data_IF_903190483187
#
_entry.id   IF_903190483187
#
_cell.length_a   1.000
_cell.length_b   1.000
_cell.length_c   1.000
_cell.angle_alpha   90.00
_cell.angle_beta   90.00
_cell.angle_gamma   90.00
#
_symmetry.space_group_name_H-M   'P 1'
#
loop_
_entity.id
_entity.type
_entity.pdbx_description
1 polymer ?
#
# COMPACT_ATOMS: atom_id res chain seq x y z
N UNK A 1 -4.78 5.82 6.01
CA UNK A 1 -4.39 6.40 7.24
C UNK A 1 -5.72 6.90 7.64
N UNK A 2 -5.50 7.55 9.23
CA UNK A 2 -6.64 8.10 9.54
C UNK A 2 -7.26 9.26 8.77
N UNK A 3 -6.95 9.59 8.13
CA UNK A 3 -7.11 11.26 7.90
C UNK A 3 -7.55 10.86 5.79
N UNK A 4 -7.79 9.48 5.75
CA UNK A 4 -8.10 8.52 4.40
C UNK A 4 -6.75 9.36 3.34
N UNK A 5 -5.76 9.17 3.78
CA UNK A 5 -4.70 9.51 2.94
C UNK A 5 -4.11 7.82 2.33
N UNK A 6 -4.18 7.40 1.00
CA UNK A 6 -3.51 6.44 0.86
C UNK A 6 -1.90 6.34 0.96
N UNK A 7 -0.97 5.34 1.85
CA UNK A 7 -0.11 4.60 1.74
C UNK A 7 0.30 4.02 0.57
N UNK A 8 1.47 3.57 0.20
CA UNK A 8 2.69 2.79 -0.02
C UNK A 8 3.18 1.58 0.85
N UNK A 9 1.63 0.83 1.02
CA UNK A 9 2.89 -0.50 2.47
C UNK A 9 1.59 -1.63 2.11
N UNK A 10 2.50 -2.54 1.89
CA UNK A 10 2.37 -4.54 1.72
C UNK A 10 0.60 -4.51 3.07
N UNK A 11 1.18 -4.19 3.85
CA UNK A 11 0.42 -4.82 5.47
C UNK A 11 -0.36 -3.30 5.83
N UNK A 12 -1.93 -4.34 6.48
CA UNK A 12 -2.46 -2.95 6.83
C UNK A 12 -1.59 -2.65 8.39
N UNK A 13 -0.56 -3.83 8.51
CA UNK A 13 -0.05 -3.00 9.25
C UNK A 13 1.44 -2.67 9.88
N UNK A 14 1.79 -2.03 10.61
CA UNK A 14 2.81 -1.05 10.60
C UNK A 14 4.24 -1.98 11.43
N UNK A 15 4.01 -2.67 12.39
CA UNK A 15 5.23 -3.11 13.11
C UNK A 15 6.35 -4.01 12.33
N UNK A 16 6.21 -5.03 11.19
CA UNK A 16 7.13 -5.50 10.44
C UNK A 16 7.96 -4.78 10.06
N UNK A 17 7.77 -3.74 9.39
CA UNK A 17 8.50 -2.92 8.34
C UNK A 17 8.64 -0.89 8.69
N UNK A 18 8.22 -0.76 9.88
CA UNK A 18 9.04 0.43 10.43
C UNK A 18 9.40 0.18 12.27
N UNK A 19 9.79 1.09 12.70
CA UNK A 19 9.94 1.21 13.79
C UNK A 19 8.78 1.86 14.81
N UNK A 20 7.44 1.47 14.14
CA UNK A 20 6.14 2.02 14.90
C UNK A 20 6.00 1.85 16.07
N UNK A 21 6.86 0.61 17.32
CA UNK A 21 6.29 0.19 18.44
C UNK A 21 7.49 1.36 19.44
N UNK A 22 8.44 1.56 18.47
CA UNK A 22 9.31 2.65 19.54
C UNK A 22 9.19 4.04 18.80
N UNK A 23 8.29 4.56 18.64
CA UNK A 23 7.73 5.75 18.09
C UNK A 23 6.46 6.37 18.49
N UNK A 24 5.59 5.08 19.02
CA UNK A 24 4.47 5.27 19.11
C UNK A 24 3.79 4.29 20.28
N UNK A 25 5.04 4.04 21.09
CA UNK A 25 4.68 2.93 22.33
C UNK A 25 2.78 3.29 23.09
N UNK A 26 2.64 2.21 23.14
CA UNK A 26 1.69 1.74 23.88
C UNK A 26 0.21 2.68 23.08
N UNK A 27 0.41 2.79 21.37
CA UNK A 27 -0.63 2.79 20.44
C UNK A 27 -0.91 1.53 19.97
N UNK A 28 -0.58 0.22 19.71
CA UNK A 28 -0.95 -0.60 19.37
C UNK A 28 -2.90 -0.46 20.01
N UNK A 29 -3.27 -2.03 19.14
CA UNK A 29 -4.62 -2.26 19.42
C UNK A 29 -4.54 -3.42 20.37
N UNK A 30 -6.01 -4.06 20.85
CA UNK A 30 -5.91 -5.08 21.97
C UNK A 30 -4.97 -6.30 21.75
N UNK A 31 -5.37 -6.31 20.18
CA UNK A 31 -4.45 -7.41 19.69
C UNK A 31 -2.75 -7.26 19.40
N UNK A 32 -2.57 -6.27 20.27
CA UNK A 32 -0.92 -5.96 20.33
C UNK A 32 -0.19 -5.27 18.73
N UNK A 33 -1.05 -4.95 17.61
CA UNK A 33 -0.67 -4.88 16.21
C UNK A 33 -1.06 -3.03 16.22
N UNK A 34 -0.09 -2.81 15.35
CA UNK A 34 -0.38 -0.94 15.17
C UNK A 34 -0.68 -0.87 13.36
N UNK A 35 -2.18 -1.10 13.18
CA UNK A 35 -2.87 -0.08 12.23
C UNK A 35 -2.67 0.80 11.52
N UNK A 36 -2.17 1.17 10.18
CA UNK A 36 -2.09 2.21 9.52
C UNK A 36 -3.32 2.70 9.54
N UNK A 37 -4.29 2.49 10.09
CA UNK A 37 -5.68 3.24 9.59
C UNK A 37 -6.22 4.04 10.86
N UNK A 38 -5.32 3.70 12.01
CA UNK A 38 -4.99 4.93 13.16
C UNK A 38 -3.86 5.43 13.55
N UNK A 39 -3.35 5.73 12.54
CA UNK A 39 -2.63 6.89 12.56
C UNK A 39 -2.48 7.87 11.43
N UNK A 40 -2.66 9.24 11.50
CA UNK A 40 -2.35 9.83 10.26
C UNK A 40 -1.10 10.21 9.47
N UNK A 41 -1.71 10.75 8.23
CA UNK A 41 -0.42 10.98 7.68
C UNK A 41 0.85 11.43 8.24
N UNK A 42 0.83 12.61 8.77
CA UNK A 42 2.13 13.33 9.88
C UNK A 42 2.46 12.28 10.58
N UNK A 43 1.28 11.35 11.41
CA UNK A 43 2.15 10.66 12.24
C UNK A 43 3.15 9.32 11.38
N UNK A 44 2.43 8.68 10.38
CA UNK A 44 3.11 7.97 9.33
C UNK A 44 4.44 8.35 8.80
N UNK A 45 4.61 9.98 8.31
CA UNK A 45 5.98 10.41 8.07
C UNK A 45 7.10 10.30 9.24
N UNK A 46 6.62 10.50 10.31
CA UNK A 46 7.81 10.21 11.67
C UNK A 46 8.23 8.73 11.90
N UNK A 47 7.87 7.78 11.00
CA UNK A 47 8.06 6.28 10.92
C UNK A 47 9.19 6.28 9.97
N UNK A 48 10.27 5.28 10.60
CA UNK A 48 11.13 4.80 9.48
C UNK A 48 10.97 3.41 9.05
N UNK A 49 11.44 3.40 7.78
CA UNK A 49 10.78 2.09 7.13
C UNK A 49 12.02 1.44 7.10
N UNK A 50 12.14 -0.15 7.38
CA UNK A 50 13.03 -0.77 7.00
C UNK A 50 12.77 -2.17 6.66
N UNK A 51 14.17 -3.00 6.03
CA UNK A 51 13.50 -4.74 5.70
C UNK A 51 12.56 -4.98 6.61
N UNK A 52 11.25 -5.80 5.83
CA UNK A 52 10.83 -6.78 7.01
C UNK A 52 11.42 -7.72 7.86
N UNK A 53 10.96 -8.02 9.31
CA UNK A 53 11.37 -8.44 10.33
C UNK A 53 10.37 -9.47 9.94
N UNK A 54 10.82 -11.09 10.62
CA UNK A 54 9.38 -11.83 11.45
C UNK A 54 9.13 -11.64 12.98
N UNK A 55 8.23 -12.18 13.32
CA UNK A 55 7.82 -12.25 14.95
C UNK A 55 8.94 -11.92 16.10
N UNK A 56 10.39 -12.18 15.31
CA UNK A 56 11.21 -12.37 16.42
C UNK A 56 12.20 -11.30 16.59
N UNK A 57 11.40 -10.65 15.75
CA UNK A 57 12.22 -9.11 15.05
C UNK A 57 13.44 -9.60 13.97
N UNK A 58 14.08 -10.73 13.26
CA UNK A 58 14.96 -11.13 12.62
C UNK A 58 14.15 -10.48 11.39
N UNK A 59 15.52 -10.01 10.35
CA UNK A 59 15.35 -9.66 8.73
C UNK A 59 15.27 -10.81 8.05
N UNK A 60 13.43 -10.82 7.40
CA UNK A 60 13.53 -12.18 6.54
C UNK A 60 14.52 -11.94 5.24
N UNK A 61 15.04 -10.80 5.08
CA UNK A 61 15.80 -10.81 3.69
C UNK A 61 17.03 -10.22 4.14
N UNK A 62 17.92 -11.09 4.72
CA UNK A 62 19.24 -10.29 5.57
C UNK A 62 20.21 -9.86 4.26
N UNK A 63 20.49 -10.14 3.32
CA UNK A 63 21.40 -9.61 2.34
C UNK A 63 20.72 -8.95 1.46
N UNK A 64 19.42 -8.36 1.43
CA UNK A 64 19.19 -7.09 0.86
C UNK A 64 19.66 -6.11 1.94
N UNK A 65 19.79 -4.69 1.04
CA UNK A 65 19.82 -3.24 1.70
C UNK A 65 19.60 -3.15 3.55
N UNK A 66 20.51 -2.48 3.54
CA UNK A 66 20.54 -2.67 5.26
C UNK A 66 20.02 -1.45 5.55
N UNK A 67 20.00 -0.35 4.72
CA UNK A 67 19.30 0.73 5.71
C UNK A 67 20.44 1.76 6.43
N UNK A 68 21.63 1.35 6.77
CA UNK A 68 22.25 2.07 7.68
C UNK A 68 22.82 3.51 7.24
N UNK A 69 22.40 4.51 7.86
CA UNK A 69 22.83 5.79 7.77
C UNK A 69 21.41 6.55 7.15
N UNK A 70 20.24 5.98 6.40
CA UNK A 70 19.37 6.04 5.41
C UNK A 70 17.97 6.16 5.65
N UNK A 71 17.07 7.10 5.94
CA UNK A 71 15.61 7.39 6.67
C UNK A 71 15.02 7.27 5.73
N UNK A 72 14.38 6.48 5.52
CA UNK A 72 13.28 5.55 4.66
C UNK A 72 11.59 6.46 5.36
N UNK A 73 11.20 7.07 4.58
CA UNK A 73 9.86 6.98 4.88
C UNK A 73 8.71 5.99 3.98
N UNK A 74 7.53 6.36 4.53
CA UNK A 74 6.49 5.00 4.00
C UNK A 74 5.72 6.02 2.93
N UNK A 75 5.97 6.41 1.69
CA UNK A 75 5.19 7.25 0.59
C UNK A 75 3.55 7.09 0.97
N UNK A 76 3.12 8.02 0.46
CA UNK A 76 2.00 8.14 -0.36
C UNK A 76 1.44 7.96 -1.89
N UNK A 77 0.29 7.34 -2.09
CA UNK A 77 0.48 6.94 -3.65
C UNK A 77 0.51 7.85 -4.52
N UNK A 78 0.35 9.31 -4.15
CA UNK A 78 0.63 10.56 -5.40
C UNK A 78 2.10 10.79 -5.16
N UNK A 79 3.11 10.49 -3.39
CA UNK A 79 4.55 10.62 -3.84
C UNK A 79 4.72 9.62 -4.56
N UNK A 80 4.55 8.51 -5.23
CA UNK A 80 4.96 7.31 -5.64
C UNK A 80 4.47 7.55 -7.17
N UNK A 81 3.31 7.79 -7.17
CA UNK A 81 3.05 8.55 -8.95
C UNK A 81 4.54 9.37 -9.34
N UNK A 82 4.50 10.62 -8.40
CA UNK A 82 5.66 11.64 -8.87
C UNK A 82 6.91 11.05 -9.43
N UNK A 83 7.18 10.00 -8.37
CA UNK A 83 8.28 9.32 -8.52
C UNK A 83 8.61 8.35 -9.45
N UNK A 84 7.39 7.99 -9.69
CA UNK A 84 7.51 7.05 -11.30
C UNK A 84 7.95 7.84 -12.25
N UNK A 85 7.21 9.38 -12.32
CA UNK A 85 6.68 10.28 -13.35
C UNK A 85 8.31 10.49 -13.63
N UNK A 86 8.91 11.18 -12.55
CA UNK A 86 10.14 11.97 -12.69
C UNK A 86 11.26 10.71 -13.23
N UNK A 87 11.28 10.02 -12.75
CA UNK A 87 12.19 8.34 -13.49
C UNK A 87 11.31 8.15 -14.53
N UNK A 88 10.92 8.44 -15.09
CA UNK A 88 10.25 7.88 -16.95
C UNK A 88 11.18 9.29 -17.76
N UNK A 89 10.35 10.67 -16.64
CA UNK A 89 11.04 11.54 -17.60
C UNK A 89 12.56 11.63 -18.24
N UNK A 90 13.41 11.40 -16.94
CA UNK A 90 14.65 11.46 -16.68
C UNK A 90 15.53 10.32 -17.71
N UNK A 91 14.46 8.90 -17.95
CA UNK A 91 15.33 7.64 -18.43
C UNK A 91 14.99 7.55 -19.27
N UNK A 92 13.72 7.88 -19.78
CA UNK A 92 13.36 8.05 -21.23
C UNK A 92 12.74 6.72 -21.42
N UNK A 93 12.05 5.78 -20.07
CA UNK A 93 11.36 4.43 -19.81
C UNK A 93 9.75 4.84 -19.47
N UNK A 94 9.07 4.21 -19.67
CA UNK A 94 7.74 4.42 -19.80
C UNK A 94 7.63 3.30 -18.39
N UNK A 95 7.59 3.23 -17.59
CA UNK A 95 6.91 2.28 -16.04
C UNK A 95 5.93 2.66 -15.69
N UNK A 96 4.68 1.41 -15.32
CA UNK A 96 3.23 1.85 -15.29
C UNK A 96 3.33 1.66 -13.60
N UNK A 97 2.19 1.45 -13.32
CA UNK A 97 1.46 1.75 -11.43
C UNK A 97 0.91 0.49 -11.45
N UNK A 98 1.44 -0.49 -10.34
CA UNK A 98 0.85 -1.78 -10.44
C UNK A 98 0.08 -2.02 -9.30
N UNK A 99 -1.56 -1.29 -8.69
CA UNK A 99 -1.26 -0.67 -7.15
C UNK A 99 -2.59 -1.75 -6.76
N UNK A 100 -2.14 -2.59 -6.06
CA UNK A 100 -2.99 -3.33 -5.07
C UNK A 100 -3.78 -2.41 -4.08
N UNK A 101 -4.95 -3.25 -4.26
CA UNK A 101 -6.27 -2.62 -3.15
C UNK A 101 -6.05 -3.66 -1.85
N UNK A 102 -5.26 -3.27 -0.88
CA UNK A 102 -5.02 -3.99 -0.05
C UNK A 102 -6.39 -4.39 0.96
N UNK A 103 -6.52 -5.85 1.09
CA UNK A 103 -7.67 -5.85 1.97
C UNK A 103 -8.96 -4.49 2.42
N UNK A 104 -9.69 -3.82 0.91
CA UNK A 104 -10.94 -3.14 1.10
C UNK A 104 -11.88 -3.68 2.12
N UNK A 105 -12.18 -4.95 2.42
CA UNK A 105 -13.05 -4.56 3.49
C UNK A 105 -12.69 -5.06 4.75
N UNK A 106 -11.09 -4.80 4.76
CA UNK A 106 -11.39 -4.84 6.04
C UNK A 106 -11.52 -2.57 6.56
N UNK A 107 -10.91 -2.48 5.74
CA UNK A 107 -10.92 -0.58 5.20
C UNK A 107 -12.55 -0.30 5.47
N UNK A 108 -13.64 -1.26 5.13
CA UNK A 108 -14.46 -0.81 5.16
C UNK A 108 -15.59 -0.89 6.53
N UNK A 109 -14.77 -1.98 6.90
CA UNK A 109 -15.18 -2.59 8.65
C UNK A 109 -14.94 -1.45 9.55
N UNK A 110 -13.52 -0.52 9.14
CA UNK A 110 -13.33 0.54 9.59
C UNK A 110 -13.67 1.68 9.46
N UNK A 111 -14.70 1.47 8.41
CA UNK A 111 -15.25 3.27 8.46
C UNK A 111 -14.90 3.68 6.75
N UNK A 112 -13.53 3.43 6.33
CA UNK A 112 -13.01 4.15 5.61
C UNK A 112 -13.24 3.14 3.84
N UNK A 113 -13.57 3.89 2.82
CA UNK A 113 -13.60 3.14 1.41
C UNK A 113 -12.16 3.74 0.89
N UNK A 114 -11.37 2.51 0.83
CA UNK A 114 -10.34 2.33 0.17
C UNK A 114 -9.92 2.70 -1.34
N UNK A 115 -10.71 2.22 -2.12
CA UNK A 115 -11.22 2.57 -3.31
C UNK A 115 -11.72 4.27 -3.80
N UNK A 116 -12.19 4.56 -2.84
CA UNK A 116 -12.61 6.00 -3.12
C UNK A 116 -11.69 6.70 -3.07
N UNK A 117 -10.41 6.76 -2.24
CA UNK A 117 -9.26 7.47 -1.97
C UNK A 117 -8.31 7.28 -2.73
N UNK A 118 -8.08 6.13 -3.20
CA UNK A 118 -7.52 5.52 -4.26
C UNK A 118 -8.13 6.35 -5.70
N UNK A 119 -9.01 6.04 -6.22
CA UNK A 119 -9.63 6.68 -7.30
C UNK A 119 -9.47 8.65 -7.15
N UNK A 120 -9.32 9.10 -5.95
CA UNK A 120 -9.60 10.36 -5.71
C UNK A 120 -7.99 10.91 -6.26
N UNK A 121 -6.81 10.21 -5.41
CA UNK A 121 -5.37 10.35 -6.14
C UNK A 121 -5.29 10.23 -7.51
N UNK A 122 -5.83 8.78 -8.51
CA UNK A 122 -5.85 8.47 -9.88
C UNK A 122 -6.55 9.79 -10.51
N UNK A 123 -7.50 10.46 -10.15
CA UNK A 123 -7.78 11.61 -10.69
C UNK A 123 -7.47 12.79 -10.41
N UNK A 124 -6.17 13.10 -9.89
CA UNK A 124 -5.56 14.51 -9.28
C UNK A 124 -4.56 14.35 -10.15
N UNK A 125 -4.00 12.88 -11.09
CA UNK A 125 -3.07 12.53 -11.70
C UNK A 125 -3.41 12.27 -13.17
N UNK A 126 -4.46 12.59 -13.60
CA UNK A 126 -5.50 11.66 -14.42
C UNK A 126 -5.03 10.54 -15.20
N UNK A 127 -5.24 10.02 -13.86
CA UNK A 127 -4.56 8.05 -14.25
C UNK A 127 -5.84 7.05 -14.48
N UNK A 128 -7.27 7.84 -14.16
CA UNK A 128 -8.64 6.88 -14.56
C UNK A 128 -8.96 6.54 -15.84
N UNK A 129 -7.86 7.62 -16.79
CA UNK A 129 -8.83 7.02 -18.08
C UNK A 129 -8.17 5.31 -18.63
N UNK A 130 -8.66 5.32 -20.24
CA UNK A 130 -7.90 4.10 -20.69
C UNK A 130 -6.72 4.23 -20.77
N UNK A 131 -5.78 4.24 -19.79
CA UNK A 131 -4.41 3.94 -19.82
C UNK A 131 -4.01 2.71 -19.33
N UNK A 132 -3.08 1.96 -19.99
CA UNK A 132 -2.51 0.37 -19.79
C UNK A 132 -1.39 0.58 -19.08
N UNK A 133 -1.07 1.65 -18.43
CA UNK A 133 0.48 1.60 -17.68
C UNK A 133 -0.08 1.98 -16.03
N UNK A 134 -1.57 2.05 -16.39
CA UNK A 134 -1.88 2.13 -14.78
C UNK A 134 -3.30 1.21 -14.52
N UNK A 135 -2.54 -0.22 -13.57
CA UNK A 135 -3.27 -1.38 -13.50
C UNK A 135 -4.18 -1.03 -11.76
N UNK A 136 -4.82 -1.67 -11.65
CA UNK A 136 -5.56 -2.12 -10.29
C UNK A 136 -5.68 -3.07 -10.06
N UNK A 137 -5.05 -3.80 -8.95
CA UNK A 137 -5.25 -5.29 -8.55
C UNK A 137 -5.47 -5.38 -7.60
N UNK A 138 -6.49 -6.78 -7.25
CA UNK A 138 -7.22 -6.84 -6.28
C UNK A 138 -7.62 -8.38 -5.45
N UNK A 139 -7.01 -8.69 -4.21
CA UNK A 139 -7.68 -10.15 -3.74
C UNK A 139 -9.36 -10.09 -3.72
N UNK A 140 -9.64 -9.24 -3.48
CA UNK A 140 -11.23 -9.00 -3.12
C UNK A 140 -12.03 -9.05 -4.75
N UNK A 141 -13.02 -10.48 -4.96
CA UNK A 141 -13.91 -9.54 -6.17
C UNK A 141 -14.68 -8.74 -6.14
N UNK A 142 -15.56 -8.94 -4.96
CA UNK A 142 -16.24 -7.65 -5.01
C UNK A 142 -16.02 -6.52 -5.12
N UNK A 143 -15.00 -6.02 -4.51
CA UNK A 143 -14.15 -4.84 -4.98
C UNK A 143 -13.91 -4.72 -6.33
N UNK A 144 -13.48 -5.66 -6.87
CA UNK A 144 -12.85 -5.61 -8.18
C UNK A 144 -14.22 -5.42 -8.94
N UNK A 145 -15.58 -5.85 -9.42
CA UNK A 145 -16.65 -6.13 -9.78
C UNK A 145 -17.31 -4.56 -9.68
N UNK A 146 -17.12 -3.83 -8.13
CA UNK A 146 -17.52 -2.29 -7.97
C UNK A 146 -16.47 -1.51 -8.74
N UNK A 147 -15.39 -1.81 -9.21
CA UNK A 147 -14.20 -1.14 -10.22
C UNK A 147 -14.48 -0.90 -11.65
N UNK A 148 -15.26 -2.40 -11.51
CA UNK A 148 -15.83 -2.51 -13.23
C UNK A 148 -17.16 -2.08 -13.62
N UNK A 149 -18.12 -1.66 -12.31
CA UNK A 149 -19.41 -1.41 -12.51
C UNK A 149 -19.60 0.01 -12.45
N UNK A 150 -18.72 0.61 -11.81
CA UNK A 150 -18.99 2.48 -11.63
C UNK A 150 -18.23 2.87 -12.72
N UNK A 151 -17.28 1.92 -13.72
CA UNK A 151 -17.15 2.60 -14.89
C UNK A 151 -16.00 4.09 -14.70
N UNK A 152 -15.70 4.42 -13.69
CA UNK A 152 -14.56 5.39 -13.12
C UNK A 152 -13.56 4.95 -13.90
N UNK A 153 -13.00 4.19 -12.98
CA UNK A 153 -11.74 3.38 -13.42
C UNK A 153 -11.57 2.87 -14.76
N UNK A 154 -10.73 3.38 -15.78
CA UNK A 154 -11.33 2.54 -17.46
C UNK A 154 -9.79 1.86 -17.57
N UNK A 155 -8.38 1.76 -16.78
CA UNK A 155 -7.26 1.11 -17.13
C UNK A 155 -7.76 -0.38 -17.11
N UNK A 156 -6.42 -1.39 -16.66
CA UNK A 156 -6.65 -2.81 -16.48
C UNK A 156 -6.58 -3.10 -15.38
N UNK A 157 -7.72 -4.01 -14.86
CA UNK A 157 -8.31 -4.59 -13.34
C UNK A 157 -7.57 -6.35 -13.51
N UNK A 158 -7.09 -6.28 -12.09
CA UNK A 158 -6.26 -7.75 -12.27
C UNK A 158 -6.58 -8.68 -10.98
N UNK A 159 -7.06 -9.77 -11.00
CA UNK A 159 -7.94 -10.63 -9.45
C UNK A 159 -6.26 -11.08 -9.85
N UNK A 160 -5.96 -11.37 -8.21
CA UNK A 160 -4.95 -12.74 -7.79
C UNK A 160 -5.60 -13.34 -6.83
N UNK A 161 -5.70 -14.29 -7.21
CA UNK A 161 -6.34 -15.88 -6.36
C UNK A 161 -5.00 -16.51 -5.60
N UNK A 162 -5.40 -16.74 -4.05
CA UNK A 162 -4.67 -17.42 -3.50
C UNK A 162 -4.68 -18.90 -3.57
N UNK A 163 -4.02 -19.63 -4.18
CA UNK A 163 -4.39 -21.24 -4.08
C UNK A 163 -3.34 -21.69 -2.96
N UNK A 164 -3.90 -22.28 -2.14
CA UNK A 164 -3.71 -22.94 -1.07
C UNK A 164 -2.92 -24.67 -1.83
N UNK A 165 -1.70 -24.64 -2.21
CA UNK A 165 -1.03 -25.56 -2.92
C UNK A 165 -1.37 -26.97 -1.31
N UNK A 166 -2.19 -27.30 -1.36
CA UNK A 166 -2.50 -28.50 -0.18
C UNK A 166 -0.91 -29.35 -0.62
N UNK A 167 -0.15 -29.48 -0.05
CA UNK A 167 0.66 -30.74 -0.33
C UNK A 167 0.60 -31.43 0.63
N UNK A 168 -0.49 -32.25 0.00
CA UNK A 168 -1.49 -33.67 0.53
C UNK A 168 0.15 -34.45 -0.01
N UNK A 169 0.24 -35.16 1.09
CA UNK A 169 0.78 -36.82 1.16
C UNK A 169 2.57 -36.68 0.95
#
# INVERSE_FOLDING_TARGET
>A
TADGIPIVLHDVTLELTTNVESIFEGRQRDDGLFYAIDFTLAEIKRLTAHERTDLSGKAVFPDRYSGDGVHFEIPTLAEEIELVDALNAKTGKCAGLYIELKRPEFHESEGADLYASVLQVLREYDRLGDNPETVIQCFDPVTLKRVQSDGIFKGPRVQLILTETILGM
#
